data_IF_442248962980
#
_entry.id   IF_442248962980
#
_cell.length_a   1.000
_cell.length_b   1.000
_cell.length_c   1.000
_cell.angle_alpha   90.00
_cell.angle_beta   90.00
_cell.angle_gamma   90.00
#
_symmetry.space_group_name_H-M   'P 1'
#
loop_
_entity.id
_entity.type
_entity.pdbx_description
1 polymer ?
#
# COMPACT_ATOMS: atom_id res chain seq x y z
N UNK A 1 4.49 8.82 -6.95
CA UNK A 1 5.29 9.06 -5.47
C UNK A 1 5.94 7.35 -4.99
N UNK A 2 5.13 7.06 -4.02
CA UNK A 2 5.50 5.78 -3.39
C UNK A 2 5.94 4.49 -4.63
N UNK A 3 4.46 4.53 -5.01
CA UNK A 3 5.20 3.05 -6.12
C UNK A 3 6.31 3.01 -6.71
N UNK A 4 6.50 4.30 -8.08
CA UNK A 4 7.88 5.04 -8.27
C UNK A 4 9.11 4.33 -7.31
N UNK A 5 8.59 5.19 -6.34
CA UNK A 5 10.12 5.22 -5.63
C UNK A 5 10.45 3.65 -4.99
N UNK A 6 9.44 3.06 -5.11
CA UNK A 6 9.50 0.88 -4.73
C UNK A 6 9.94 0.94 -5.40
N UNK A 7 9.41 0.98 -6.77
CA UNK A 7 10.34 0.35 -7.83
C UNK A 7 11.53 0.92 -7.96
N UNK A 8 11.72 1.92 -8.39
CA UNK A 8 13.42 2.63 -8.55
C UNK A 8 14.49 1.82 -7.69
N UNK A 9 13.98 1.89 -6.32
CA UNK A 9 15.16 1.11 -4.78
C UNK A 9 15.10 -0.46 -5.36
N UNK A 10 13.81 -1.00 -6.06
CA UNK A 10 14.36 -2.46 -6.25
C UNK A 10 15.20 -2.49 -7.73
N UNK A 11 14.91 -1.71 -8.88
CA UNK A 11 16.12 -1.84 -9.95
C UNK A 11 17.45 -1.25 -9.23
N UNK A 12 17.23 -0.41 -8.51
CA UNK A 12 18.88 -0.26 -7.71
C UNK A 12 19.39 -0.91 -6.60
N UNK A 13 18.74 -1.98 -6.24
CA UNK A 13 19.18 -3.14 -5.15
C UNK A 13 19.29 -4.49 -6.20
N UNK A 14 18.62 -4.24 -7.57
CA UNK A 14 18.71 -5.43 -8.22
C UNK A 14 19.78 -5.86 -9.50
N UNK A 15 20.16 -4.14 -9.54
CA UNK A 15 20.80 -3.83 -10.80
C UNK A 15 20.21 -3.72 -12.20
N UNK A 16 19.06 -3.62 -12.17
CA UNK A 16 18.39 -4.25 -13.75
C UNK A 16 17.13 -3.57 -13.52
N UNK A 17 16.29 -3.47 -14.33
CA UNK A 17 15.14 -3.61 -15.09
C UNK A 17 14.15 -4.42 -15.53
N UNK A 18 14.59 -5.81 -14.94
CA UNK A 18 14.36 -6.97 -15.42
C UNK A 18 12.73 -7.35 -14.79
N UNK A 19 11.58 -7.66 -15.72
CA UNK A 19 10.43 -7.62 -15.00
C UNK A 19 10.02 -8.51 -13.41
N UNK A 20 10.94 -10.02 -14.06
CA UNK A 20 10.55 -10.74 -12.95
C UNK A 20 11.90 -10.45 -11.69
N UNK A 21 12.69 -9.92 -11.95
CA UNK A 21 13.83 -9.77 -10.96
C UNK A 21 13.33 -8.62 -10.04
N UNK A 22 12.83 -7.76 -10.56
CA UNK A 22 12.50 -6.26 -9.82
C UNK A 22 11.10 -6.29 -9.17
N UNK A 23 9.82 -7.32 -10.19
CA UNK A 23 8.73 -7.40 -8.94
C UNK A 23 9.05 -8.54 -7.98
N UNK A 24 10.12 -9.23 -7.83
CA UNK A 24 10.50 -10.58 -7.25
C UNK A 24 10.75 -9.68 -5.70
N UNK A 25 11.63 -8.78 -6.19
CA UNK A 25 12.41 -7.73 -5.03
C UNK A 25 11.58 -6.65 -4.06
N UNK A 26 10.13 -6.24 -5.47
CA UNK A 26 9.25 -5.46 -4.57
C UNK A 26 8.85 -6.51 -3.92
N UNK A 27 8.50 -7.29 -4.05
CA UNK A 27 7.53 -8.35 -3.24
C UNK A 27 8.27 -9.12 -1.84
N UNK A 28 9.51 -8.93 -1.58
CA UNK A 28 10.67 -8.94 -0.75
C UNK A 28 10.73 -8.06 0.05
N UNK A 29 10.43 -7.09 -0.53
CA UNK A 29 10.93 -5.58 0.71
C UNK A 29 9.64 -5.00 0.54
N UNK A 30 9.38 -4.32 2.27
CA UNK A 30 8.77 -4.05 2.70
C UNK A 30 8.34 -2.53 2.21
N UNK A 31 7.37 -1.42 2.09
CA UNK A 31 7.07 -0.18 1.25
C UNK A 31 6.72 0.51 3.08
N UNK A 32 7.83 1.46 3.06
CA UNK A 32 8.49 2.10 4.06
C UNK A 32 8.49 3.34 3.82
N UNK A 33 7.28 4.30 3.48
CA UNK A 33 7.69 5.81 3.47
C UNK A 33 6.45 6.59 3.66
N UNK A 34 6.26 7.88 3.02
CA UNK A 34 5.66 8.84 3.78
C UNK A 34 4.27 9.04 3.30
N UNK A 35 3.50 7.62 2.41
CA UNK A 35 2.49 7.50 1.77
C UNK A 35 2.00 5.72 2.53
N UNK A 36 2.84 4.66 2.75
CA UNK A 36 2.17 4.02 3.59
C UNK A 36 3.41 3.38 4.11
N UNK A 37 3.22 2.49 5.84
CA UNK A 37 3.96 2.13 6.38
C UNK A 37 3.86 0.62 6.75
N UNK A 38 4.89 -0.30 6.65
CA UNK A 38 5.30 -1.10 7.00
C UNK A 38 3.70 -2.12 6.47
N UNK A 39 3.99 -1.54 4.62
CA UNK A 39 2.83 -2.04 3.89
C UNK A 39 3.82 -3.46 2.74
N UNK A 40 2.93 -4.42 2.24
CA UNK A 40 3.87 -5.29 1.35
C UNK A 40 3.01 -5.85 0.35
N UNK A 41 3.63 -6.41 -0.88
CA UNK A 41 3.12 -6.58 -1.62
C UNK A 41 2.79 -8.52 -1.71
N UNK A 42 1.56 -8.35 -2.05
CA UNK A 42 1.04 -9.57 -1.63
C UNK A 42 1.16 -10.97 -2.62
N UNK A 43 1.28 -11.64 -2.46
CA UNK A 43 1.61 -12.81 -4.26
C UNK A 43 0.65 -12.74 -4.99
N UNK A 44 -0.47 -12.40 -5.19
CA UNK A 44 -1.61 -11.69 -5.89
C UNK A 44 -1.25 -10.33 -6.70
N UNK A 45 -0.19 -9.45 -5.99
CA UNK A 45 0.20 -8.43 -6.81
C UNK A 45 -0.21 -7.46 -5.83
N UNK A 46 -1.29 -7.72 -4.94
CA UNK A 46 -1.89 -6.40 -4.39
C UNK A 46 -0.90 -5.95 -3.48
N UNK A 47 -0.90 -4.46 -3.27
CA UNK A 47 -0.60 -3.89 -2.24
C UNK A 47 -1.09 -3.90 -1.12
N UNK A 48 -0.59 -4.47 -0.29
CA UNK A 48 -1.47 -4.49 1.29
C UNK A 48 -1.08 -3.71 2.16
N UNK A 49 -1.47 -2.59 2.92
CA UNK A 49 -1.40 -1.17 4.22
C UNK A 49 -2.46 -1.16 4.72
N UNK A 50 -2.49 -0.39 6.12
CA UNK A 50 -3.81 0.21 6.41
C UNK A 50 -4.68 1.58 5.90
N UNK A 51 -5.60 1.31 6.25
CA UNK A 51 -6.40 2.18 5.62
C UNK A 51 -7.12 3.21 6.74
N UNK A 52 -7.32 4.22 6.25
CA UNK A 52 -8.20 4.99 7.12
C UNK A 52 -9.59 5.22 7.09
N UNK A 53 -10.41 4.95 7.93
CA UNK A 53 -11.72 5.40 8.04
C UNK A 53 -12.20 6.93 8.50
N UNK A 54 -12.20 8.14 7.46
CA UNK A 54 -11.98 9.31 7.79
C UNK A 54 -13.66 10.31 8.09
N UNK A 55 -13.84 11.28 8.37
CA UNK A 55 -15.14 11.87 8.86
C UNK A 55 -14.64 13.27 8.45
N UNK A 56 -15.61 13.50 7.47
CA UNK A 56 -15.55 15.20 7.21
C UNK A 56 -15.70 15.84 7.82
N UNK A 57 -15.01 17.19 8.25
CA UNK A 57 -14.95 17.83 9.01
C UNK A 57 -16.24 19.03 8.67
N UNK A 58 -17.14 19.51 9.78
CA UNK A 58 -17.77 20.82 9.72
C UNK A 58 -17.39 22.16 9.05
N UNK A 59 -17.45 22.93 8.80
CA UNK A 59 -16.89 24.09 8.48
C UNK A 59 -16.90 25.21 9.52
N UNK A 60 -17.03 25.03 11.09
CA UNK A 60 -16.67 25.36 11.97
C UNK A 60 -15.39 24.97 12.75
N UNK A 61 -15.41 23.59 12.44
CA UNK A 61 -14.43 22.79 12.85
C UNK A 61 -12.97 22.45 11.66
N UNK A 62 -13.04 22.79 10.90
CA UNK A 62 -11.75 23.28 9.84
C UNK A 62 -11.28 24.27 9.87
N UNK A 63 -10.09 24.65 9.97
CA UNK A 63 -8.42 25.44 10.24
C UNK A 63 -8.10 26.52 9.44
N UNK A 64 -8.09 25.56 8.35
CA UNK A 64 -7.56 26.00 6.94
C UNK A 64 -8.18 25.41 5.86
N UNK A 65 -7.54 25.62 4.47
CA UNK A 65 -8.76 25.11 3.19
C UNK A 65 -8.35 23.88 3.16
N UNK A 66 -6.98 23.27 4.04
CA UNK A 66 -7.00 21.13 3.71
C UNK A 66 -6.85 20.58 5.06
N UNK A 67 -7.74 21.16 6.24
CA UNK A 67 -7.84 20.65 7.58
C UNK A 67 -9.19 20.16 7.21
N UNK A 68 -9.66 19.19 6.36
CA UNK A 68 -10.78 18.84 5.92
C UNK A 68 -11.70 17.60 6.20
N UNK A 69 -10.30 16.80 7.26
CA UNK A 69 -10.98 15.16 7.63
C UNK A 69 -10.36 15.41 8.87
N UNK A 70 -11.13 14.52 9.67
CA UNK A 70 -10.51 13.27 11.25
C UNK A 70 -10.33 12.24 10.45
N UNK A 71 -9.33 11.73 11.19
CA UNK A 71 -9.17 10.31 11.07
C UNK A 71 -10.14 9.62 12.15
N UNK A 72 -11.10 8.92 11.66
CA UNK A 72 -11.25 8.00 13.06
C UNK A 72 -11.26 7.16 13.69
N UNK A 73 -10.51 6.32 12.61
CA UNK A 73 -10.33 4.86 13.03
C UNK A 73 -8.94 4.42 11.84
N UNK A 74 -7.75 3.83 12.62
CA UNK A 74 -7.30 2.88 11.44
C UNK A 74 -7.70 1.72 11.11
N UNK A 75 -8.10 1.26 10.26
CA UNK A 75 -8.21 -0.54 9.60
C UNK A 75 -7.02 -0.51 9.17
N UNK A 76 -6.58 -1.86 10.05
CA UNK A 76 -5.75 -2.79 9.61
C UNK A 76 -5.55 -3.24 8.33
N UNK A 77 -4.42 -3.61 7.95
CA UNK A 77 -4.32 -3.79 6.37
C UNK A 77 -4.63 -5.57 6.13
N UNK A 78 -4.76 -6.51 7.60
CA UNK A 78 -5.45 -7.91 7.42
C UNK A 78 -6.71 -7.72 7.19
N UNK A 79 -7.24 -6.58 7.83
CA UNK A 79 -9.20 -6.26 7.78
C UNK A 79 -9.78 -5.53 6.57
N UNK A 80 -8.27 -4.58 5.97
CA UNK A 80 -8.59 -3.77 4.75
C UNK A 80 -8.89 -4.62 3.28
N UNK A 81 -8.07 -5.58 3.55
CA UNK A 81 -8.13 -6.11 2.02
C UNK A 81 -8.33 -7.37 2.05
N UNK A 82 -9.13 -8.39 1.24
CA UNK A 82 -9.84 -9.46 1.32
C UNK A 82 -8.60 -10.47 1.83
N UNK A 83 -9.10 -11.01 2.30
CA UNK A 83 -7.90 -12.32 2.32
C UNK A 83 -7.52 -13.30 1.31
N UNK A 84 -6.43 -13.70 1.80
CA UNK A 84 -5.56 -14.35 0.05
C UNK A 84 -6.36 -15.05 -0.40
N UNK A 85 -6.21 -16.24 0.98
CA UNK A 85 -7.71 -17.20 0.47
C UNK A 85 -8.52 -17.12 -0.40
N UNK A 86 -9.56 -15.58 -0.39
CA UNK A 86 -10.45 -15.72 -0.93
C UNK A 86 -9.91 -14.99 -2.27
N UNK A 87 -8.70 -14.73 -2.39
CA UNK A 87 -8.90 -13.99 -3.96
C UNK A 87 -9.04 -14.53 -4.95
N UNK A 88 -9.31 -14.09 -6.05
CA UNK A 88 -10.01 -14.11 -7.23
C UNK A 88 -8.57 -14.68 -8.29
N UNK A 89 -7.68 -14.27 -7.85
CA UNK A 89 -6.21 -14.35 -9.32
C UNK A 89 -6.12 -16.05 -9.23
N UNK A 90 -6.19 -16.40 -10.30
CA UNK A 90 -5.77 -17.37 -11.02
C UNK A 90 -4.55 -17.78 -10.98
N UNK A 91 -3.74 -17.04 -10.17
CA UNK A 91 -1.95 -17.40 -10.41
C UNK A 91 -1.99 -17.77 -8.67
N UNK A 92 -3.08 -17.80 -7.98
CA UNK A 92 -2.57 -17.61 -6.37
C UNK A 92 -3.45 -19.06 -6.46
N UNK A 93 -4.48 -19.46 -6.78
CA UNK A 93 -5.83 -20.45 -6.92
C UNK A 93 -5.41 -21.25 -8.13
N UNK A 94 -4.07 -21.87 -7.83
CA UNK A 94 -3.85 -23.02 -9.02
C UNK A 94 -4.11 -24.42 -7.99
#
# INVERSE_FOLDING_TARGET
YSSTRHYLQAVKDTGTDDTQTVRKKMMETPVNDIFAKNAYIREDGRMVHDMYLVRVKTPQESKDEDDLFEIVRTIPADKAFRPLSESVCKMVNK
#
